data_IF_814167943283
#
_entry.id   IF_814167943283
#
_cell.length_a   1.000
_cell.length_b   1.000
_cell.length_c   1.000
_cell.angle_alpha   90.00
_cell.angle_beta   90.00
_cell.angle_gamma   90.00
#
_symmetry.space_group_name_H-M   'P 1'
#
loop_
_entity.id
_entity.type
_entity.pdbx_description
1 polymer ?
#
# COMPACT_ATOMS: atom_id res chain seq x y z
N UNK A 1 1.47 -9.12 -36.74
CA UNK A 1 2.27 -7.39 -36.63
C UNK A 1 0.94 -6.28 -36.00
N UNK A 2 0.78 -6.42 -34.75
CA UNK A 2 -0.04 -5.58 -34.28
C UNK A 2 -0.18 -3.61 -34.59
N UNK A 3 -1.30 -3.57 -34.96
CA UNK A 3 -1.32 -1.80 -35.70
C UNK A 3 -1.22 -0.75 -34.62
N UNK A 4 -0.02 -0.07 -34.74
CA UNK A 4 0.10 1.38 -33.70
C UNK A 4 -1.16 1.62 -32.55
N UNK A 5 -2.15 1.71 -33.70
CA UNK A 5 -3.44 1.93 -32.96
C UNK A 5 -3.80 1.24 -31.65
N UNK A 6 -3.59 0.10 -31.90
CA UNK A 6 -3.98 -1.70 -31.38
C UNK A 6 -3.33 -0.92 -29.72
N UNK A 7 -1.59 -0.98 -30.04
CA UNK A 7 -0.66 -1.15 -28.90
C UNK A 7 -1.47 0.75 -28.06
N UNK A 8 -1.77 1.40 -28.60
CA UNK A 8 -1.89 2.77 -28.29
C UNK A 8 -3.49 2.44 -27.73
N UNK A 9 -4.46 1.66 -27.87
CA UNK A 9 -5.52 1.38 -26.79
C UNK A 9 -5.19 0.51 -25.64
N UNK A 10 -4.12 -0.65 -26.23
CA UNK A 10 -4.00 -1.50 -24.69
C UNK A 10 -3.29 -0.88 -24.11
N UNK A 11 -2.54 0.10 -24.02
CA UNK A 11 -1.64 0.97 -23.10
C UNK A 11 -2.58 2.14 -22.50
N UNK A 12 -3.49 2.50 -22.66
CA UNK A 12 -4.43 3.64 -21.97
C UNK A 12 -4.95 2.55 -21.08
N UNK A 13 -5.81 1.42 -21.75
CA UNK A 13 -6.73 0.38 -20.92
C UNK A 13 -6.03 0.19 -19.26
N UNK A 14 -4.66 0.02 -19.82
CA UNK A 14 -2.99 -0.55 -18.83
C UNK A 14 -3.52 1.01 -17.82
N UNK A 15 -3.04 2.20 -18.46
CA UNK A 15 -2.85 2.84 -17.79
C UNK A 15 -4.29 3.60 -16.77
N UNK A 16 -5.97 3.58 -17.15
CA UNK A 16 -7.08 3.29 -16.64
C UNK A 16 -6.81 2.26 -15.23
N UNK A 17 -6.83 1.14 -15.67
CA UNK A 17 -6.65 0.17 -14.51
C UNK A 17 -5.48 0.52 -13.07
N UNK A 18 -4.35 0.83 -13.95
CA UNK A 18 -3.39 1.34 -13.08
C UNK A 18 -3.78 2.41 -12.16
N UNK A 19 -4.20 3.61 -12.57
CA UNK A 19 -4.52 4.79 -12.15
C UNK A 19 -5.73 4.30 -10.92
N UNK A 20 -6.95 3.68 -10.96
CA UNK A 20 -7.79 3.10 -10.47
C UNK A 20 -7.26 2.72 -9.06
N UNK A 21 -6.38 1.29 -9.48
CA UNK A 21 -5.53 0.91 -8.33
C UNK A 21 -4.77 1.82 -7.24
N UNK A 22 -4.33 2.86 -7.74
CA UNK A 22 -3.31 4.07 -7.15
C UNK A 22 -4.51 4.70 -6.31
N UNK A 23 -4.94 5.26 -7.45
CA UNK A 23 -6.36 6.25 -6.59
C UNK A 23 -7.23 5.35 -5.04
N UNK A 24 -7.36 4.44 -5.24
CA UNK A 24 -7.74 3.36 -4.23
C UNK A 24 -6.44 3.22 -3.14
N UNK A 25 -5.20 3.12 -3.55
CA UNK A 25 -4.65 3.14 -1.99
C UNK A 25 -4.03 4.09 -1.91
N UNK A 26 -3.92 5.37 -2.39
CA UNK A 26 -4.00 7.07 -1.72
C UNK A 26 -5.37 7.17 -0.54
N UNK A 27 -6.72 6.37 -1.34
CA UNK A 27 -7.66 6.51 -0.45
C UNK A 27 -7.69 5.93 0.77
N UNK A 28 -7.13 4.57 0.85
CA UNK A 28 -6.84 3.75 2.08
C UNK A 28 -5.96 4.33 2.47
N UNK A 29 -5.08 5.10 2.53
CA UNK A 29 -3.74 5.54 2.81
C UNK A 29 -4.54 6.99 3.75
N UNK A 30 -5.00 7.70 2.89
CA UNK A 30 -5.76 8.52 3.79
C UNK A 30 -6.89 8.65 4.53
N UNK A 31 -7.92 7.31 4.72
CA UNK A 31 -8.77 7.07 5.77
C UNK A 31 -8.40 6.02 6.66
N UNK A 32 -6.84 5.81 6.98
CA UNK A 32 -6.29 4.64 7.20
C UNK A 32 -7.16 3.54 7.83
N UNK A 33 -7.82 3.65 6.96
CA UNK A 33 -8.72 2.18 7.26
C UNK A 33 -8.17 0.53 6.94
N UNK A 34 -8.72 -0.20 7.15
CA UNK A 34 -8.41 -1.53 6.96
C UNK A 34 -8.86 -2.17 5.84
N UNK A 35 -8.27 -1.99 4.47
CA UNK A 35 -8.94 -2.23 2.89
C UNK A 35 -9.75 -3.87 3.51
N UNK A 36 -11.03 -4.36 2.88
CA UNK A 36 -11.78 -5.49 3.15
C UNK A 36 -10.89 -6.57 1.89
N UNK A 37 -10.49 -7.70 2.77
CA UNK A 37 -10.09 -8.76 2.54
C UNK A 37 -10.27 -9.41 1.03
N UNK A 38 -10.83 -9.07 0.37
CA UNK A 38 -11.11 -9.17 -1.00
C UNK A 38 -11.15 -8.36 -1.82
N UNK A 39 -10.60 -6.92 -1.25
CA UNK A 39 -9.64 -5.88 -2.30
C UNK A 39 -8.25 -6.11 -2.16
N UNK A 40 -7.92 -6.52 -0.92
CA UNK A 40 -6.44 -6.57 -0.39
C UNK A 40 -6.37 -7.93 -1.58
N UNK A 41 -6.97 -8.83 -1.53
CA UNK A 41 -6.66 -10.45 -2.27
C UNK A 41 -6.89 -10.15 -3.80
N UNK A 42 -7.57 -9.03 -4.49
CA UNK A 42 -7.43 -8.79 -5.76
C UNK A 42 -6.30 -8.06 -6.05
N UNK A 43 -5.71 -6.86 -5.35
CA UNK A 43 -4.38 -6.78 -5.93
C UNK A 43 -3.53 -7.23 -5.62
N UNK A 44 -3.25 -7.92 -4.86
CA UNK A 44 -1.90 -9.14 -4.58
C UNK A 44 -2.15 -10.20 -5.78
N UNK A 45 -3.34 -10.46 -6.22
CA UNK A 45 -3.45 -11.16 -7.95
C UNK A 45 -2.74 -9.81 -9.03
N UNK A 46 -2.57 -8.80 -8.71
CA UNK A 46 -1.97 -8.11 -9.54
C UNK A 46 -1.14 -8.65 -10.49
N UNK A 47 -0.86 -8.68 -11.73
CA UNK A 47 -0.12 -9.33 -12.81
C UNK A 47 0.42 -8.46 -13.83
N UNK A 48 1.40 -7.70 -14.40
CA UNK A 48 2.01 -7.00 -14.92
C UNK A 48 1.29 -7.27 -16.03
N UNK A 49 0.62 -5.98 -17.12
CA UNK A 49 0.32 -6.21 -18.15
C UNK A 49 1.43 -6.35 -19.53
N UNK A 50 0.94 -7.88 -19.94
CA UNK A 50 1.96 -8.14 -21.32
C UNK A 50 1.50 -7.63 -22.53
N UNK A 51 2.72 -7.47 -23.52
CA UNK A 51 2.32 -7.73 -24.80
C UNK A 51 1.79 -5.93 -25.22
N UNK A 52 2.14 -4.67 -24.49
CA UNK A 52 1.54 -3.79 -24.97
C UNK A 52 2.24 -3.04 -25.76
N UNK A 53 3.28 -3.71 -26.07
CA UNK A 53 4.12 -2.94 -27.54
C UNK A 53 4.66 -1.49 -27.10
N UNK A 54 5.31 -0.59 -28.34
CA UNK A 54 5.84 0.41 -27.12
C UNK A 54 4.67 1.42 -26.73
N UNK A 55 5.40 2.43 -25.91
CA UNK A 55 4.74 3.74 -25.49
C UNK A 55 4.59 4.68 -26.36
N UNK A 56 3.19 4.76 -26.41
CA UNK A 56 2.91 6.07 -27.18
C UNK A 56 3.41 7.15 -26.82
N UNK A 57 3.24 8.46 -27.37
CA UNK A 57 4.44 9.62 -27.27
C UNK A 57 3.62 10.22 -26.76
N UNK A 58 2.29 10.55 -26.69
CA UNK A 58 1.05 11.33 -26.35
C UNK A 58 0.44 10.48 -24.66
N UNK A 59 1.14 9.23 -24.46
CA UNK A 59 0.67 8.78 -23.05
C UNK A 59 1.92 9.27 -22.13
N UNK A 60 3.27 9.59 -22.93
CA UNK A 60 4.62 9.35 -22.22
C UNK A 60 3.98 10.16 -20.54
N UNK A 61 3.71 11.20 -20.38
CA UNK A 61 3.24 12.45 -19.87
C UNK A 61 2.66 11.26 -18.50
N UNK A 62 1.46 11.25 -19.48
CA UNK A 62 0.42 10.10 -18.28
C UNK A 62 0.98 9.40 -17.23
N UNK A 63 2.10 8.74 -18.01
CA UNK A 63 2.27 7.59 -17.92
C UNK A 63 3.46 7.59 -16.47
N UNK A 64 4.51 9.07 -16.62
CA UNK A 64 5.14 9.53 -16.36
C UNK A 64 4.40 9.77 -15.00
N UNK A 65 3.81 10.99 -14.92
CA UNK A 65 2.83 11.14 -13.47
C UNK A 65 1.97 10.61 -13.00
N UNK A 66 1.48 9.40 -13.53
CA UNK A 66 1.22 7.63 -12.77
C UNK A 66 2.24 6.99 -11.47
N UNK A 67 3.81 7.09 -12.61
CA UNK A 67 4.48 6.44 -11.95
C UNK A 67 4.82 7.09 -10.79
N UNK A 68 4.99 8.48 -10.93
CA UNK A 68 5.56 9.14 -9.62
C UNK A 68 4.25 9.14 -8.37
N UNK A 69 3.13 8.84 -8.77
CA UNK A 69 2.21 9.09 -7.90
C UNK A 69 2.11 7.40 -6.90
N UNK A 70 2.50 6.42 -7.98
CA UNK A 70 3.23 4.60 -7.22
C UNK A 70 3.85 5.03 -6.29
N UNK A 71 5.12 5.59 -6.82
CA UNK A 71 6.35 6.12 -5.79
C UNK A 71 5.82 6.55 -4.39
N UNK A 72 5.30 7.97 -4.60
CA UNK A 72 4.58 8.22 -3.44
C UNK A 72 3.95 7.70 -2.45
N UNK A 73 3.09 7.03 -3.13
CA UNK A 73 1.89 5.72 -2.65
C UNK A 73 2.69 4.64 -2.20
N UNK A 74 3.62 4.19 -2.84
CA UNK A 74 4.76 3.32 -1.78
C UNK A 74 5.38 3.58 -0.82
N UNK A 75 5.68 4.79 -0.53
CA UNK A 75 6.83 5.26 0.47
C UNK A 75 5.58 5.37 1.64
N UNK A 76 4.21 6.51 1.28
CA UNK A 76 3.50 6.42 2.17
C UNK A 76 2.93 5.37 2.62
N UNK A 77 2.97 4.15 1.89
CA UNK A 77 3.18 2.73 2.44
C UNK A 77 3.51 2.50 3.81
N UNK A 78 4.94 2.21 3.46
CA UNK A 78 5.80 1.68 4.42
C UNK A 78 6.28 2.64 5.40
N UNK A 79 5.87 3.88 5.16
CA UNK A 79 6.30 4.60 6.27
C UNK A 79 4.46 4.41 7.13
N UNK A 80 3.65 4.20 7.15
CA UNK A 80 2.45 3.40 7.80
C UNK A 80 2.61 2.20 8.20
N UNK A 81 3.43 1.73 7.91
CA UNK A 81 3.56 0.55 7.92
C UNK A 81 4.43 0.70 9.15
N UNK A 82 5.78 1.08 9.28
CA UNK A 82 6.40 1.69 10.34
C UNK A 82 6.21 2.55 11.27
N UNK A 83 5.06 3.36 11.28
CA UNK A 83 4.69 3.87 12.38
C UNK A 83 3.41 2.73 12.90
N UNK A 84 2.73 2.16 12.47
CA UNK A 84 1.98 0.96 13.09
C UNK A 84 2.47 -0.30 13.83
N UNK A 85 4.03 -0.55 13.44
CA UNK A 85 4.70 -1.10 14.51
C UNK A 85 5.28 -0.19 15.81
N UNK A 86 5.66 0.61 15.20
CA UNK A 86 6.37 1.79 16.94
C UNK A 86 4.95 1.68 17.69
N UNK A 87 3.82 2.29 16.97
CA UNK A 87 2.50 2.17 17.72
C UNK A 87 2.18 0.52 18.71
N UNK A 88 2.41 -0.56 17.82
CA UNK A 88 2.18 -1.80 18.72
C UNK A 88 3.19 -1.86 19.95
N UNK A 89 4.35 -1.95 19.12
CA UNK A 89 5.68 -1.58 20.90
C UNK A 89 5.57 -1.02 21.64
N UNK A 90 5.29 0.32 21.14
CA UNK A 90 4.67 1.11 22.99
C UNK A 90 3.76 0.21 23.39
N UNK A 91 2.50 0.12 22.97
CA UNK A 91 1.15 -0.39 23.36
C UNK A 91 2.09 -1.68 24.38
N UNK A 92 2.54 -2.64 23.66
CA UNK A 92 2.98 -3.71 24.19
C UNK A 92 3.93 -3.23 25.85
N UNK A 93 5.27 -2.06 25.50
CA UNK A 93 5.68 -1.13 26.36
C UNK A 93 4.81 -1.27 27.98
N UNK A 94 3.93 -0.72 27.59
CA UNK A 94 2.67 -0.09 28.40
C UNK A 94 1.61 -1.32 29.03
N UNK A 95 1.70 -2.21 28.50
CA UNK A 95 0.64 -3.77 29.35
C UNK A 95 1.51 -4.21 30.12
N UNK A 96 0.61 -4.05 31.67
CA UNK A 96 1.20 -4.09 32.73
C UNK A 96 1.84 -5.93 32.99
N UNK A 97 2.89 -5.83 33.46
CA UNK A 97 3.50 -7.25 33.67
C UNK A 97 2.50 -7.86 34.47
N UNK A 98 1.83 -8.92 34.76
CA UNK A 98 1.27 -9.64 35.18
C UNK A 98 1.78 -10.67 36.51
N UNK A 99 3.20 -10.08 36.79
CA UNK A 99 4.23 -10.43 37.62
C UNK A 99 4.40 -9.86 38.53
N UNK A 100 4.35 -8.87 39.23
CA UNK A 100 4.26 -8.11 40.01
C UNK A 100 3.51 -7.97 41.18
N UNK A 101 3.36 -9.15 42.15
CA UNK A 101 1.92 -9.51 42.68
C UNK A 101 3.33 -8.68 43.74
N UNK A 102 3.35 -7.87 44.47
CA UNK A 102 4.06 -7.21 45.38
C UNK A 102 3.84 -7.70 46.53
N UNK A 103 5.01 -9.13 47.18
CA UNK A 103 4.91 -9.42 48.16
C UNK A 103 5.58 -8.64 49.44
N UNK A 104 4.13 -8.31 50.17
CA UNK A 104 4.97 -7.26 51.51
C UNK A 104 5.60 -8.76 52.30
N UNK A 105 6.40 -8.64 53.42
CA UNK A 105 7.40 -9.17 54.04
C UNK A 105 7.21 -8.39 55.20
N UNK A 106 6.25 -8.66 56.44
CA UNK A 106 6.50 -8.17 57.42
C UNK A 106 7.33 -8.48 58.61
N UNK A 107 8.70 -8.32 58.65
CA UNK A 107 9.56 -8.28 59.42
C UNK A 107 9.31 -8.01 60.43
N UNK A 108 8.61 -8.98 61.48
CA UNK A 108 8.42 -9.00 63.27
C UNK A 108 9.79 -8.62 63.75
N UNK A 109 9.78 -7.81 64.82
CA UNK A 109 10.93 -7.48 65.87
C UNK A 109 11.68 -8.56 66.64
#
# INVERSE_FOLDING_TARGET
MSDGREWAASWASALDALELDVAWVEEALRAAHLPPADEVARLAAWVPPADLGPLPADLVVRAAALLDRQTHAARATVEAITRSRRHVAALDALRPHRGDVAVYVDTQA
#
